data_IF_795164194548
#
_entry.id   IF_795164194548
#
_cell.length_a   1.000
_cell.length_b   1.000
_cell.length_c   1.000
_cell.angle_alpha   90.00
_cell.angle_beta   90.00
_cell.angle_gamma   90.00
#
_symmetry.space_group_name_H-M   'P 1'
#
loop_
_entity.id
_entity.type
_entity.pdbx_description
1 polymer ?
#
# COMPACT_ATOMS: atom_id res chain seq x y z
N UNK A 1 -22.37 -26.62 5.11
CA UNK A 1 -21.29 -26.33 5.11
C UNK A 1 -20.90 -26.08 7.19
N UNK A 2 -20.33 -26.30 8.04
CA UNK A 2 -20.10 -26.01 8.97
C UNK A 2 -19.49 -24.99 9.18
N UNK A 3 -19.89 -23.65 9.74
CA UNK A 3 -18.87 -22.59 10.22
C UNK A 3 -18.33 -23.28 11.66
N UNK A 4 -17.07 -23.01 11.06
CA UNK A 4 -15.87 -23.41 12.40
C UNK A 4 -15.76 -22.01 12.85
N UNK A 5 -16.32 -21.03 13.51
CA UNK A 5 -16.32 -19.75 14.07
C UNK A 5 -14.24 -19.88 15.17
N UNK A 6 -13.57 -19.09 14.38
CA UNK A 6 -12.68 -18.83 14.92
C UNK A 6 -12.57 -18.59 16.49
N UNK A 7 -13.08 -19.15 17.28
CA UNK A 7 -13.29 -18.30 18.87
C UNK A 7 -11.76 -17.80 19.44
N UNK A 8 -11.89 -16.13 19.39
CA UNK A 8 -10.47 -16.13 20.46
C UNK A 8 -9.62 -17.01 21.04
N UNK A 9 -8.17 -16.63 20.46
CA UNK A 9 -6.85 -17.11 20.72
C UNK A 9 -5.70 -16.05 20.81
N UNK A 10 -6.33 -14.79 21.61
CA UNK A 10 -5.74 -14.09 22.43
C UNK A 10 -5.79 -14.00 23.31
N UNK A 11 -5.11 -15.08 23.87
CA UNK A 11 -4.64 -15.37 25.42
C UNK A 11 -3.75 -16.36 25.30
N UNK A 12 -2.46 -16.22 25.03
CA UNK A 12 -1.52 -17.24 25.19
C UNK A 12 -0.76 -16.90 24.44
N UNK A 13 0.22 -15.47 24.19
CA UNK A 13 1.29 -15.36 23.67
C UNK A 13 2.54 -15.35 24.31
N UNK A 14 3.53 -16.29 24.01
CA UNK A 14 4.65 -16.12 24.85
C UNK A 14 5.26 -15.00 25.37
N UNK A 15 5.92 -15.07 26.57
CA UNK A 15 7.04 -13.64 27.03
C UNK A 15 7.77 -13.46 26.52
N UNK A 16 7.82 -12.69 25.23
CA UNK A 16 8.70 -12.15 24.02
C UNK A 16 9.60 -11.23 25.01
N UNK A 17 10.39 -11.14 25.17
CA UNK A 17 11.37 -9.65 25.49
C UNK A 17 10.58 -8.90 25.44
N UNK A 18 10.38 -7.72 25.72
CA UNK A 18 9.73 -6.25 25.24
C UNK A 18 11.20 -5.95 24.77
N UNK A 19 11.64 -5.81 23.71
CA UNK A 19 12.42 -5.01 23.05
C UNK A 19 12.97 -3.45 23.28
N UNK A 20 14.08 -3.25 23.63
CA UNK A 20 13.81 -1.94 24.17
C UNK A 20 13.74 -0.96 22.68
N UNK A 21 12.68 0.69 23.05
CA UNK A 21 12.56 0.76 22.04
C UNK A 21 13.73 1.77 21.05
N UNK A 22 14.29 1.78 20.30
CA UNK A 22 14.89 2.69 19.28
C UNK A 22 15.07 4.08 19.21
N UNK A 23 15.82 4.88 19.47
CA UNK A 23 16.01 6.07 19.49
C UNK A 23 14.70 6.92 19.22
N UNK A 24 14.88 6.49 17.68
CA UNK A 24 13.73 7.01 16.64
C UNK A 24 12.73 7.31 16.71
N UNK A 25 12.28 5.63 17.74
CA UNK A 25 11.15 5.28 18.19
C UNK A 25 10.19 6.40 19.37
N UNK A 26 11.19 6.69 20.07
CA UNK A 26 11.03 7.84 21.10
C UNK A 26 10.78 9.01 20.27
N UNK A 27 11.47 9.15 19.59
CA UNK A 27 11.26 10.71 18.99
C UNK A 27 10.10 10.78 17.81
N UNK A 28 9.87 9.44 17.31
CA UNK A 28 8.68 9.85 16.59
C UNK A 28 7.64 9.79 17.65
N UNK A 29 6.98 9.48 18.66
CA UNK A 29 6.12 9.11 19.79
C UNK A 29 5.89 11.21 20.17
N UNK A 30 7.54 11.55 20.66
CA UNK A 30 7.41 12.82 20.66
C UNK A 30 6.81 13.79 19.90
N UNK A 31 6.87 13.90 18.58
CA UNK A 31 6.32 14.41 17.76
C UNK A 31 5.26 13.89 17.26
N UNK A 32 4.60 13.02 17.56
CA UNK A 32 3.00 12.13 17.39
C UNK A 32 2.45 12.99 18.87
N UNK A 33 3.09 13.24 19.82
CA UNK A 33 2.20 13.64 21.15
C UNK A 33 2.16 15.11 20.90
N UNK A 34 3.12 15.66 19.55
CA UNK A 34 3.17 17.07 19.20
C UNK A 34 1.99 17.42 17.78
N UNK A 35 1.61 15.95 17.35
CA UNK A 35 0.37 16.70 16.73
C UNK A 35 1.42 16.49 14.81
N UNK A 36 2.36 15.85 15.02
CA UNK A 36 3.26 16.27 14.03
C UNK A 36 3.68 14.73 13.42
N UNK A 37 2.13 14.29 13.41
CA UNK A 37 2.68 12.45 12.37
C UNK A 37 3.33 12.48 11.18
N UNK A 38 3.18 13.37 10.13
CA UNK A 38 3.68 12.99 9.02
C UNK A 38 5.21 13.47 9.40
N UNK A 39 5.91 14.08 10.07
CA UNK A 39 7.49 14.29 10.60
C UNK A 39 8.05 13.16 11.56
N UNK A 40 7.26 12.65 12.04
CA UNK A 40 7.14 11.52 12.53
C UNK A 40 7.13 9.92 11.66
N UNK A 41 6.75 10.32 10.82
CA UNK A 41 6.66 8.85 9.28
C UNK A 41 7.62 9.73 8.50
N UNK A 42 8.26 10.52 8.68
CA UNK A 42 9.24 11.02 7.64
C UNK A 42 10.71 10.18 8.34
N UNK A 43 10.57 10.38 9.53
CA UNK A 43 11.90 10.62 10.43
C UNK A 43 12.21 8.66 10.40
N UNK A 44 11.21 8.41 10.83
CA UNK A 44 11.14 6.70 11.01
C UNK A 44 11.39 5.89 9.61
N UNK A 45 11.25 6.77 8.47
CA UNK A 45 10.73 5.67 6.97
C UNK A 45 12.43 6.41 6.47
N UNK A 46 13.02 7.51 6.73
CA UNK A 46 14.26 7.74 7.02
C UNK A 46 15.43 6.64 7.09
N UNK A 47 15.45 7.12 8.66
CA UNK A 47 15.89 5.78 9.20
C UNK A 47 15.83 4.41 8.90
N UNK A 48 14.98 3.54 8.39
CA UNK A 48 14.63 2.84 8.14
C UNK A 48 15.07 2.38 6.61
N UNK A 49 15.74 3.52 5.95
CA UNK A 49 16.16 3.48 4.64
C UNK A 49 17.65 3.40 5.09
N UNK A 50 17.98 3.97 5.65
CA UNK A 50 19.84 3.67 6.08
C UNK A 50 20.01 2.10 7.05
N UNK A 51 19.15 2.05 8.15
CA UNK A 51 19.09 0.48 8.26
C UNK A 51 18.17 -0.06 8.87
N UNK A 52 18.05 -1.08 7.87
CA UNK A 52 16.53 -2.11 8.67
C UNK A 52 15.95 -2.41 9.49
N UNK A 53 15.31 -1.90 10.02
CA UNK A 53 14.14 -2.85 11.76
C UNK A 53 12.70 -2.77 11.54
N UNK A 54 12.32 -3.75 11.85
CA UNK A 54 10.94 -4.52 12.10
C UNK A 54 10.48 -3.58 12.99
N UNK A 55 10.86 -3.32 14.01
CA UNK A 55 10.38 -1.98 15.18
C UNK A 55 10.16 -0.32 14.40
N UNK A 56 10.88 0.02 13.74
CA UNK A 56 10.80 0.80 12.66
C UNK A 56 9.76 0.98 11.55
N UNK A 57 9.55 -0.27 10.85
CA UNK A 57 8.63 -0.39 10.41
C UNK A 57 7.25 -0.69 10.72
N UNK A 58 7.01 -1.18 11.80
CA UNK A 58 5.82 -1.53 12.46
C UNK A 58 5.38 -0.11 13.31
N UNK A 59 5.94 0.73 13.65
CA UNK A 59 5.72 2.04 14.35
C UNK A 59 5.44 2.94 13.30
N UNK A 60 6.11 3.00 12.02
CA UNK A 60 5.56 4.06 11.20
C UNK A 60 4.33 3.52 10.39
N UNK A 61 4.02 2.25 10.24
CA UNK A 61 2.75 1.91 9.95
C UNK A 61 1.84 2.47 10.90
N UNK A 62 2.30 2.20 12.59
CA UNK A 62 1.27 2.72 13.38
C UNK A 62 1.11 4.03 13.17
N UNK A 63 1.28 4.80 12.87
CA UNK A 63 1.67 6.18 12.60
C UNK A 63 0.77 7.19 11.85
N UNK A 64 1.32 6.11 10.02
CA UNK A 64 0.48 6.38 8.84
C UNK A 64 -1.06 6.45 9.46
N UNK A 65 -1.43 5.01 9.93
CA UNK A 65 -3.04 5.13 10.44
C UNK A 65 -3.37 5.93 10.87
N UNK A 66 -2.48 6.55 12.08
CA UNK A 66 -3.50 8.16 12.95
C UNK A 66 -3.45 9.01 12.04
N UNK A 67 -2.17 9.20 11.01
CA UNK A 67 -2.19 9.86 9.93
C UNK A 67 -3.61 10.17 8.92
N UNK A 68 -3.45 8.60 8.54
CA UNK A 68 -4.85 9.15 7.42
C UNK A 68 -6.18 9.26 8.22
N UNK A 69 -6.18 9.02 9.97
CA UNK A 69 -7.91 8.99 10.21
C UNK A 69 -7.59 10.86 10.49
N UNK A 70 -6.49 11.24 11.01
CA UNK A 70 -6.34 12.90 10.57
C UNK A 70 -6.65 13.56 9.64
N UNK A 71 -6.16 12.84 8.20
CA UNK A 71 -6.38 13.12 7.18
C UNK A 71 -8.01 13.30 6.86
N UNK A 72 -9.32 12.02 6.99
CA UNK A 72 -9.93 11.79 6.74
C UNK A 72 -10.67 13.05 7.87
N UNK A 73 -10.33 13.41 9.05
CA UNK A 73 -10.54 14.58 10.28
C UNK A 73 -10.80 15.69 9.62
N UNK A 74 -10.07 15.93 9.32
CA UNK A 74 -9.35 17.17 8.12
C UNK A 74 -9.64 17.66 6.95
N UNK A 75 -10.50 16.99 6.14
CA UNK A 75 -10.33 16.96 4.76
C UNK A 75 -10.31 18.53 4.44
N UNK A 76 -9.22 18.79 3.48
CA UNK A 76 -9.88 20.03 2.83
C UNK A 76 -10.94 20.42 2.12
N UNK A 77 -11.41 21.70 1.96
CA UNK A 77 -12.74 22.10 1.42
C UNK A 77 -12.76 21.96 0.43
N UNK A 78 -11.83 22.07 -0.53
CA UNK A 78 -12.08 22.66 -2.24
C UNK A 78 -10.97 21.80 -2.54
N UNK A 79 -10.25 20.35 -2.73
CA UNK A 79 -9.75 19.87 -3.80
C UNK A 79 -9.98 20.25 -5.12
N UNK A 80 -8.72 20.52 -5.77
CA UNK A 80 -9.19 20.52 -7.24
C UNK A 80 -8.32 19.61 -8.37
N UNK A 81 -8.90 19.43 -9.28
CA UNK A 81 -7.40 18.05 -10.08
C UNK A 81 -6.66 19.76 -10.92
N UNK A 82 -5.77 19.18 -11.45
CA UNK A 82 -4.94 19.78 -12.51
C UNK A 82 -5.30 20.43 -13.72
N UNK A 83 -4.98 20.97 -14.07
CA UNK A 83 -5.48 20.88 -15.60
C UNK A 83 -5.10 20.05 -16.62
N UNK A 84 -5.60 19.09 -17.41
CA UNK A 84 -5.23 18.38 -18.18
C UNK A 84 -3.82 18.91 -19.51
N UNK A 85 -3.14 18.27 -19.56
CA UNK A 85 -1.83 18.13 -20.65
C UNK A 85 -2.51 18.29 -21.95
N UNK A 86 -2.22 19.70 -22.71
CA UNK A 86 -2.44 19.54 -24.56
C UNK A 86 -2.93 18.32 -25.17
N UNK A 87 -1.93 17.95 -24.94
CA UNK A 87 -1.74 15.93 -25.79
C UNK A 87 -2.42 15.01 -24.83
N UNK A 88 -2.58 13.70 -24.96
CA UNK A 88 -2.18 12.20 -24.18
C UNK A 88 -1.25 11.63 -25.36
N UNK A 89 -0.35 11.24 -24.25
CA UNK A 89 0.41 10.29 -24.96
C UNK A 89 0.23 8.99 -25.23
N UNK A 90 0.90 8.73 -26.88
CA UNK A 90 -0.13 7.24 -27.68
C UNK A 90 -0.15 6.36 -27.04
N UNK A 91 -0.90 5.78 -27.35
CA UNK A 91 -1.01 4.31 -26.67
C UNK A 91 -0.39 3.01 -27.51
N UNK A 92 0.36 2.29 -26.19
CA UNK A 92 0.60 1.16 -26.86
C UNK A 92 0.38 0.17 -27.70
N UNK A 93 0.85 -0.23 -29.03
CA UNK A 93 0.16 -1.52 -29.69
C UNK A 93 -0.16 -2.25 -28.83
N UNK A 94 0.33 -2.86 -27.68
CA UNK A 94 0.31 -4.45 -26.98
C UNK A 94 -1.08 -3.83 -26.16
N UNK A 95 -0.95 -2.72 -25.46
CA UNK A 95 -1.30 -2.78 -23.97
C UNK A 95 -2.62 -1.72 -24.18
N UNK A 96 -2.93 -1.11 -25.26
CA UNK A 96 -3.97 -0.55 -26.04
C UNK A 96 -4.31 0.99 -25.63
N UNK A 97 -3.38 1.16 -23.79
CA UNK A 97 -3.45 2.09 -22.87
C UNK A 97 -2.49 3.16 -23.36
N UNK A 98 -2.43 4.43 -22.94
CA UNK A 98 -1.42 5.64 -23.17
C UNK A 98 -0.32 5.15 -22.22
N UNK A 99 0.76 5.76 -22.84
CA UNK A 99 1.79 4.80 -22.46
C UNK A 99 2.85 5.90 -22.27
N UNK A 100 3.70 5.75 -20.94
CA UNK A 100 4.47 6.68 -20.76
C UNK A 100 5.74 6.27 -19.82
N UNK A 101 7.38 6.74 -19.65
CA UNK A 101 8.40 6.55 -19.15
C UNK A 101 8.35 7.11 -17.37
N UNK A 102 8.91 7.01 -16.50
CA UNK A 102 8.93 7.30 -15.18
C UNK A 102 9.10 9.20 -15.10
N UNK A 103 10.03 9.16 -16.59
CA UNK A 103 10.46 10.56 -16.37
C UNK A 103 9.47 11.42 -16.66
N UNK A 104 8.42 11.10 -17.71
CA UNK A 104 7.24 11.90 -18.09
C UNK A 104 6.47 12.06 -17.16
N UNK A 105 6.55 11.33 -15.99
CA UNK A 105 5.06 11.08 -14.78
C UNK A 105 4.96 12.50 -14.17
N UNK A 106 3.84 13.23 -14.76
CA UNK A 106 2.96 14.21 -14.19
C UNK A 106 1.42 14.17 -14.08
N UNK A 107 1.21 15.35 -13.03
CA UNK A 107 -0.03 15.16 -12.87
C UNK A 107 -0.98 16.16 -13.98
N UNK A 108 -0.47 16.49 -14.74
CA UNK A 108 -1.51 17.03 -15.95
C UNK A 108 -1.27 15.87 -16.96
N UNK A 109 -0.50 15.21 -17.27
CA UNK A 109 -0.49 14.11 -18.15
C UNK A 109 -1.64 12.43 -17.68
N UNK A 110 -1.49 12.13 -16.53
CA UNK A 110 -2.44 11.19 -15.62
C UNK A 110 -3.93 11.94 -15.87
N UNK A 111 -3.96 13.49 -15.49
CA UNK A 111 -5.24 13.78 -15.33
C UNK A 111 -6.13 13.70 -17.00
N UNK A 112 -4.53 14.24 -18.07
CA UNK A 112 -5.42 14.21 -19.66
C UNK A 112 -5.35 12.77 -19.75
N UNK A 113 -4.91 11.42 -19.58
CA UNK A 113 -4.99 10.20 -19.73
C UNK A 113 -6.29 9.18 -19.19
N UNK A 114 -6.59 10.07 -17.94
CA UNK A 114 -7.84 9.73 -16.85
C UNK A 114 -8.85 10.01 -17.77
N UNK A 115 -8.75 11.44 -18.48
CA UNK A 115 -10.33 11.91 -19.10
C UNK A 115 -10.49 10.81 -20.16
N UNK A 116 -9.19 10.83 -21.02
CA UNK A 116 -9.75 10.23 -22.42
C UNK A 116 -9.58 9.13 -22.29
N UNK A 117 -8.69 7.91 -21.73
CA UNK A 117 -8.74 6.64 -21.34
C UNK A 117 -8.92 5.85 -20.13
N UNK A 118 -9.30 6.35 -19.12
CA UNK A 118 -9.63 5.92 -18.22
C UNK A 118 -8.36 5.23 -17.46
N UNK A 119 -7.22 5.19 -17.99
CA UNK A 119 -5.78 5.12 -17.60
C UNK A 119 -4.72 5.06 -18.49
N UNK A 120 -3.26 5.23 -17.11
CA UNK A 120 -2.10 5.55 -17.77
C UNK A 120 -1.58 4.27 -17.53
N UNK A 121 -0.80 4.20 -18.49
CA UNK A 121 0.32 2.73 -18.18
C UNK A 121 1.92 3.51 -18.18
N UNK A 122 2.58 3.33 -17.17
CA UNK A 122 3.76 4.08 -16.68
C UNK A 122 4.75 2.59 -16.83
N UNK A 123 5.69 2.62 -17.77
CA UNK A 123 6.67 1.61 -18.18
C UNK A 123 8.10 1.67 -17.29
N UNK A 124 8.57 0.79 -16.65
CA UNK A 124 9.86 0.59 -16.32
C UNK A 124 10.09 1.39 -15.00
N UNK A 125 8.62 1.57 -14.38
CA UNK A 125 8.81 2.25 -12.71
C UNK A 125 9.44 1.81 -12.00
N UNK A 126 9.60 0.18 -12.13
CA UNK A 126 10.92 -0.42 -11.35
C UNK A 126 11.46 -1.37 -12.10
N UNK A 127 12.48 -1.59 -11.65
CA UNK A 127 13.51 -2.50 -12.06
C UNK A 127 13.07 -3.79 -12.01
N UNK A 128 13.59 -4.42 -13.04
CA UNK A 128 13.20 -6.12 -12.88
C UNK A 128 13.88 -6.87 -12.12
N UNK A 129 14.73 -6.67 -11.47
CA UNK A 129 15.29 -7.41 -10.66
C UNK A 129 14.77 -7.17 -8.98
N UNK A 130 14.68 -5.76 -8.92
CA UNK A 130 14.12 -5.30 -7.57
C UNK A 130 12.52 -5.51 -7.76
N UNK A 131 11.76 -5.84 -8.74
CA UNK A 131 10.53 -6.47 -8.86
C UNK A 131 9.89 -7.77 -8.50
N UNK A 132 10.90 -8.49 -8.90
CA UNK A 132 11.47 -10.01 -8.80
C UNK A 132 11.22 -10.31 -7.45
N UNK A 133 12.78 -9.24 -6.48
CA UNK A 133 12.86 -9.36 -5.49
C UNK A 133 11.49 -9.04 -4.51
N UNK A 134 10.78 -8.35 -4.65
CA UNK A 134 9.80 -7.97 -3.90
C UNK A 134 8.52 -8.97 -4.21
N UNK A 135 8.35 -9.56 -5.50
CA UNK A 135 7.71 -10.63 -5.44
C UNK A 135 7.42 -12.00 -4.43
N UNK A 136 9.17 -12.39 -4.37
CA UNK A 136 10.06 -13.59 -3.95
C UNK A 136 9.10 -12.92 -2.18
N UNK A 137 9.48 -11.50 -1.60
CA UNK A 137 9.28 -11.57 -0.68
C UNK A 137 7.91 -11.28 -0.11
N UNK A 138 6.55 -11.10 -0.98
CA UNK A 138 5.44 -11.71 -0.86
C UNK A 138 5.19 -13.08 -0.74
N UNK A 139 5.87 -13.46 -1.76
CA UNK A 139 5.56 -14.94 -1.25
C UNK A 139 6.26 -15.24 -0.03
N UNK A 140 7.07 -14.81 0.84
CA UNK A 140 7.36 -15.15 2.29
C UNK A 140 6.49 -14.54 3.08
N UNK A 141 5.43 -13.27 3.02
CA UNK A 141 5.13 -13.42 3.53
C UNK A 141 3.41 -13.89 3.82
N UNK A 142 3.33 -14.89 2.31
CA UNK A 142 2.43 -16.13 2.60
C UNK A 142 2.14 -16.95 3.59
N UNK A 143 4.06 -17.76 3.40
CA UNK A 143 4.47 -18.52 4.04
C UNK A 143 4.42 -18.38 5.25
N UNK A 144 5.00 -17.12 5.62
CA UNK A 144 4.58 -16.90 7.11
C UNK A 144 3.42 -17.15 8.56
N UNK A 145 2.82 -16.49 7.32
CA UNK A 145 1.23 -16.04 7.89
C UNK A 145 0.85 -17.76 8.12
N UNK A 146 1.15 -18.28 6.88
CA UNK A 146 0.63 -19.94 7.05
C UNK A 146 1.59 -20.46 8.50
N UNK A 147 2.94 -20.35 8.88
CA UNK A 147 3.35 -20.87 9.49
C UNK A 147 3.64 -19.81 11.07
N UNK A 148 2.43 -18.99 11.41
CA UNK A 148 2.10 -18.50 12.30
C UNK A 148 1.16 -19.22 12.87
N UNK A 149 0.40 -19.26 12.11
CA UNK A 149 -1.48 -20.34 12.47
C UNK A 149 -1.01 -22.03 12.85
N UNK A 150 0.73 -21.84 12.68
CA UNK A 150 0.82 -23.50 13.37
C UNK A 150 1.43 -23.12 14.73
N UNK A 151 1.94 -21.50 14.77
CA UNK A 151 2.37 -21.10 16.21
C UNK A 151 3.77 -20.75 15.90
N UNK A 152 4.27 -21.22 14.68
CA UNK A 152 5.82 -20.73 14.72
C UNK A 152 6.03 -19.38 14.99
N UNK A 153 7.23 -18.43 14.95
CA UNK A 153 7.63 -16.94 14.83
C UNK A 153 8.34 -16.36 14.13
N UNK A 154 7.74 -15.13 13.96
CA UNK A 154 8.32 -14.19 12.86
C UNK A 154 9.33 -13.40 13.15
N UNK A 155 10.83 -13.75 13.45
CA UNK A 155 11.35 -12.66 13.57
C UNK A 155 12.04 -11.37 12.80
N UNK A 156 11.65 -11.52 11.51
CA UNK A 156 11.70 -10.78 10.41
C UNK A 156 10.95 -10.29 10.10
N UNK A 157 9.52 -10.21 10.49
CA UNK A 157 8.54 -9.02 10.42
C UNK A 157 7.44 -9.26 8.77
N UNK A 158 7.48 -10.45 8.10
CA UNK A 158 7.22 -10.51 6.81
C UNK A 158 5.37 -10.30 7.25
N UNK A 159 5.19 -10.71 8.30
CA UNK A 159 3.63 -10.65 8.63
C UNK A 159 3.38 -9.99 10.12
N UNK A 160 2.56 -9.04 10.81
CA UNK A 160 2.55 -9.07 11.62
C UNK A 160 0.99 -8.01 12.01
N UNK A 161 -0.38 -9.06 12.17
CA UNK A 161 -1.56 -8.17 11.87
C UNK A 161 -1.81 -6.75 12.54
N UNK A 162 -2.40 -6.14 11.56
CA UNK A 162 -2.41 -4.37 12.51
C UNK A 162 -4.13 -4.35 13.33
N UNK A 163 -3.87 -4.23 14.10
CA UNK A 163 -5.12 -3.84 15.18
C UNK A 163 -5.53 -2.27 14.91
N UNK A 164 -6.43 -2.03 14.06
CA UNK A 164 -6.14 -0.86 13.42
C UNK A 164 -7.26 -0.02 14.66
N UNK A 165 -7.39 1.35 15.08
CA UNK A 165 -7.95 2.29 15.77
C UNK A 165 -9.46 2.38 15.51
N UNK A 166 -10.15 2.34 16.83
CA UNK A 166 -11.66 2.20 16.60
C UNK A 166 -12.26 3.42 15.47
N UNK A 167 -13.31 3.64 15.03
CA UNK A 167 -14.57 3.21 14.81
C UNK A 167 -13.72 1.55 13.52
N UNK A 168 -12.40 1.80 13.35
CA UNK A 168 -11.93 1.62 11.53
C UNK A 168 -11.85 -0.38 11.92
N UNK A 169 -12.41 -0.90 10.83
CA UNK A 169 -12.08 -2.71 10.69
C UNK A 169 -11.72 -2.89 9.86
N UNK A 170 -11.20 -4.22 10.05
CA UNK A 170 -10.45 -4.84 8.50
C UNK A 170 -11.73 -6.97 8.76
N UNK A 171 -12.66 -6.41 7.68
CA UNK A 171 -13.36 -7.99 7.91
C UNK A 171 -13.01 -8.57 6.97
N UNK A 172 -11.80 -7.50 5.77
CA UNK A 172 -11.96 -8.56 4.29
C UNK A 172 -10.39 -9.41 4.63
N UNK A 173 -10.31 -9.85 5.61
CA UNK A 173 -8.23 -10.53 5.86
C UNK A 173 -8.68 -11.88 5.23
N UNK A 174 -10.11 -12.43 5.59
CA UNK A 174 -10.38 -13.83 5.16
C UNK A 174 -10.65 -14.13 3.75
N UNK A 175 -11.45 -12.79 2.87
CA UNK A 175 -11.58 -12.94 1.82
C UNK A 175 -10.11 -12.17 1.01
N UNK A 176 -9.45 -11.51 1.44
CA UNK A 176 -7.88 -11.61 0.65
C UNK A 176 -7.23 -12.74 0.85
N UNK A 177 -7.09 -13.37 1.85
CA UNK A 177 -6.37 -14.92 2.07
C UNK A 177 -7.15 -15.96 1.02
N UNK A 178 -8.10 -16.28 0.86
CA UNK A 178 -8.81 -16.94 -0.50
C UNK A 178 -8.08 -16.36 -1.80
N UNK A 179 -8.73 -15.35 -1.92
CA UNK A 179 -8.00 -14.54 -3.02
C UNK A 179 -6.31 -14.55 -3.64
N UNK A 180 -5.15 -15.32 -2.94
CA UNK A 180 -4.02 -15.29 -2.57
C UNK A 180 -3.25 -14.30 -2.42
N UNK A 181 -3.94 -13.46 -1.35
CA UNK A 181 -3.58 -12.31 -1.29
C UNK A 181 -3.39 -12.17 0.64
N UNK A 182 -2.56 -10.71 0.85
CA UNK A 182 -2.17 -10.20 2.15
C UNK A 182 -2.48 -8.83 1.82
N UNK A 183 -2.96 -8.26 3.05
CA UNK A 183 -3.04 -7.06 3.06
C UNK A 183 -2.04 -6.45 3.14
N UNK A 184 -1.14 -5.41 2.17
CA UNK A 184 0.00 -4.87 2.82
C UNK A 184 0.25 -4.06 4.11
N UNK A 185 -1.22 -3.46 4.73
CA UNK A 185 -1.36 -3.23 6.07
C UNK A 185 -0.51 -4.14 7.76
N UNK A 186 -1.11 -5.61 6.97
CA UNK A 186 -0.76 -7.03 8.00
C UNK A 186 0.82 -7.50 7.86
N UNK A 187 1.57 -6.50 6.61
CA UNK A 187 2.95 -7.19 6.54
C UNK A 187 3.70 -5.44 6.58
N UNK A 188 5.03 -5.07 7.77
CA UNK A 188 5.15 -3.76 8.02
C UNK A 188 5.91 -3.41 6.83
N UNK A 189 6.96 -4.45 6.90
CA UNK A 189 8.19 -4.74 6.01
C UNK A 189 7.55 -4.31 4.72
N UNK A 190 6.86 -5.15 3.94
CA UNK A 190 6.25 -5.21 2.74
C UNK A 190 5.64 -3.55 2.12
N UNK A 191 4.68 -3.10 3.06
CA UNK A 191 4.11 -1.53 3.28
C UNK A 191 4.97 -0.43 2.96
N UNK A 192 6.29 -0.73 3.64
CA UNK A 192 7.56 -0.10 3.92
C UNK A 192 7.77 -0.01 2.20
N UNK A 193 8.49 -1.10 1.71
CA UNK A 193 9.51 -1.63 0.71
C UNK A 193 8.15 -1.16 -0.52
N UNK A 194 6.76 -1.39 -0.41
CA UNK A 194 5.95 -0.92 -1.47
C UNK A 194 5.82 0.53 -1.70
N UNK A 195 5.84 1.44 -0.55
CA UNK A 195 6.11 3.04 -0.22
C UNK A 195 7.15 3.52 -0.96
N UNK A 196 8.00 3.04 -0.53
CA UNK A 196 9.78 3.38 -0.83
C UNK A 196 10.09 3.54 -2.11
N UNK A 197 9.49 2.46 -2.87
CA UNK A 197 9.60 2.39 -4.01
C UNK A 197 8.71 3.56 -4.96
N UNK A 198 7.10 3.90 -4.32
CA UNK A 198 6.28 4.60 -5.01
C UNK A 198 7.23 6.08 -4.89
N UNK A 199 7.80 6.19 -3.27
CA UNK A 199 8.55 7.16 -3.00
C UNK A 199 10.00 7.71 -3.96
N UNK A 200 10.65 6.75 -4.36
CA UNK A 200 11.74 7.05 -5.40
C UNK A 200 11.48 7.34 -6.52
N UNK A 201 9.90 6.75 -7.48
CA UNK A 201 9.46 7.23 -8.27
C UNK A 201 8.69 8.36 -8.38
N UNK A 202 8.55 9.30 -7.00
CA UNK A 202 7.67 10.27 -7.27
C UNK A 202 6.58 9.88 -7.16
N UNK A 203 6.15 9.32 -7.26
CA UNK A 203 4.70 8.74 -7.40
C UNK A 203 3.66 8.85 -6.50
N UNK A 204 4.16 9.24 -5.07
CA UNK A 204 3.29 9.72 -4.19
C UNK A 204 2.99 11.36 -4.36
N UNK A 205 4.14 11.95 -4.45
CA UNK A 205 4.07 13.61 -5.37
C UNK A 205 3.24 13.52 -6.56
N UNK A 206 3.19 12.80 -7.20
CA UNK A 206 2.08 13.12 -8.45
C UNK A 206 0.55 12.90 -8.26
N UNK A 207 0.42 12.16 -7.22
CA UNK A 207 -0.87 11.53 -6.78
C UNK A 207 -1.22 12.56 -6.15
N UNK A 208 -0.34 13.37 -5.00
CA UNK A 208 -0.96 14.07 -4.43
C UNK A 208 -1.47 15.96 -5.49
N UNK A 209 -0.35 15.98 -6.14
CA UNK A 209 -0.78 17.14 -6.85
C UNK A 209 -2.14 16.62 -7.97
N UNK A 210 -1.99 15.42 -8.63
CA UNK A 210 -3.27 15.04 -8.97
C UNK A 210 -4.80 14.67 -8.38
N UNK A 211 -4.43 14.36 -6.98
CA UNK A 211 -5.90 14.93 -6.19
C UNK A 211 -6.05 16.06 -5.61
N UNK A 212 -5.17 16.97 -5.78
CA UNK A 212 -5.25 18.80 -5.43
C UNK A 212 -5.27 18.35 -3.38
N UNK A 213 -4.87 17.27 -3.20
CA UNK A 213 -4.28 17.02 -1.71
C UNK A 213 -3.51 16.08 -1.17
N UNK A 214 -3.41 15.91 0.11
CA UNK A 214 -2.57 14.33 0.57
C UNK A 214 -3.35 13.45 0.71
N UNK A 215 -2.86 12.13 0.00
CA UNK A 215 -3.28 10.99 -0.62
C UNK A 215 -3.63 10.41 0.96
N UNK A 216 -4.51 9.66 1.15
CA UNK A 216 -4.44 8.37 2.06
C UNK A 216 -4.73 6.53 1.21
N UNK A 217 -3.97 5.82 1.51
CA UNK A 217 -4.16 4.23 1.20
C UNK A 217 -5.19 3.80 2.21
N UNK A 218 -6.08 3.68 1.45
CA UNK A 218 -7.29 2.33 2.42
C UNK A 218 -6.34 1.29 2.31
N UNK A 219 -6.51 1.12 4.00
CA UNK A 219 -6.05 -0.70 4.34
C UNK A 219 -7.24 -1.91 3.68
N UNK A 220 -8.25 -1.75 4.09
CA UNK A 220 -8.60 -2.73 3.24
C UNK A 220 -8.60 -3.20 1.82
N UNK A 221 -8.27 -2.08 0.95
CA UNK A 221 -8.19 -1.99 -0.39
C UNK A 221 -6.10 -1.79 -1.03
N UNK A 222 -5.57 -2.06 0.00
CA UNK A 222 -4.19 -2.23 -0.46
C UNK A 222 -3.67 -3.53 -0.51
N UNK A 223 -3.45 -4.68 -1.42
CA UNK A 223 -2.97 -5.54 -1.44
C UNK A 223 -2.13 -6.02 -2.11
N UNK A 224 -1.26 -7.16 -1.49
CA UNK A 224 -0.17 -7.82 -2.39
C UNK A 224 -0.34 -9.29 -2.05
N UNK A 225 -0.62 -9.42 -4.03
CA UNK A 225 -1.13 -10.68 -4.43
C UNK A 225 -0.21 -10.98 -5.32
N UNK A 226 -0.68 -12.86 -5.15
CA UNK A 226 -0.32 -13.53 -6.59
C UNK A 226 -1.53 -13.94 -7.27
N UNK A 227 -1.56 -13.96 -8.06
CA UNK A 227 -2.67 -14.21 -9.11
C UNK A 227 -2.39 -15.32 -10.74
N UNK A 228 -2.95 -16.67 -10.57
CA UNK A 228 -2.37 -17.55 -11.55
C UNK A 228 -3.69 -17.23 -12.68
N UNK A 229 -3.14 -17.45 -13.87
CA UNK A 229 -3.88 -16.98 -15.41
C UNK A 229 -5.18 -17.40 -15.46
N UNK A 230 -5.65 -18.49 -14.60
CA UNK A 230 -6.60 -19.20 -14.46
C UNK A 230 -7.82 -18.34 -13.76
N UNK A 231 -7.59 -17.45 -12.91
CA UNK A 231 -8.39 -16.96 -12.16
C UNK A 231 -9.37 -15.45 -13.02
N UNK A 232 -10.36 -16.10 -13.53
CA UNK A 232 -11.08 -14.79 -14.36
C UNK A 232 -11.51 -13.74 -13.00
N UNK A 233 -10.73 -12.62 -13.71
CA UNK A 233 -11.52 -11.24 -12.92
C UNK A 233 -13.21 -11.17 -13.46
N UNK A 234 -13.74 -10.30 -12.81
CA UNK A 234 -15.19 -9.72 -12.89
C UNK A 234 -15.05 -8.27 -13.52
N UNK A 235 -15.65 -8.16 -14.65
CA UNK A 235 -15.83 -6.94 -15.28
C UNK A 235 -17.02 -6.66 -14.12
N UNK A 236 -16.03 -5.10 -13.49
CA UNK A 236 -16.62 -3.88 -12.67
C UNK A 236 -15.98 -2.43 -12.68
N UNK A 237 -16.55 -1.60 -12.19
CA UNK A 237 -15.31 -0.14 -11.96
C UNK A 237 -15.51 0.14 -10.16
N UNK A 238 -14.20 -0.38 -10.03
CA UNK A 238 -13.91 0.25 -8.53
C UNK A 238 -14.30 1.66 -7.89
N UNK A 239 -14.67 1.49 -6.37
CA UNK A 239 -14.80 2.85 -6.05
C UNK A 239 -15.96 3.51 -5.97
N UNK A 240 -17.06 3.30 -7.42
CA UNK A 240 -18.17 3.34 -7.77
C UNK A 240 -19.25 3.85 -6.40
N UNK A 241 -18.61 2.71 -5.49
CA UNK A 241 -20.17 3.16 -3.99
C UNK A 241 -19.24 3.97 -3.36
N UNK A 242 -18.30 4.93 -3.17
CA UNK A 242 -17.83 5.72 -2.74
C UNK A 242 -18.73 7.21 -2.42
N UNK A 243 -19.44 7.25 -3.98
CA UNK A 243 -20.11 8.63 -4.14
C UNK A 243 -19.16 9.29 -4.67
N UNK A 244 -19.68 10.96 -5.43
CA UNK A 244 -19.46 12.01 -6.12
C UNK A 244 -18.01 12.97 -5.83
N UNK A 245 -18.32 12.74 -4.47
CA UNK A 245 -17.69 13.42 -3.54
C UNK A 245 -16.22 13.15 -2.97
N UNK A 246 -16.10 11.74 -3.49
CA UNK A 246 -14.78 10.81 -3.23
C UNK A 246 -13.38 10.89 -4.89
N UNK A 247 -12.50 11.66 -4.50
CA UNK A 247 -11.31 11.45 -5.70
C UNK A 247 -10.67 10.46 -5.16
N UNK A 248 -10.75 9.55 -6.30
CA UNK A 248 -9.45 7.94 -6.19
C UNK A 248 -9.41 7.55 -7.37
N UNK A 249 -8.13 6.83 -7.15
CA UNK A 249 -7.66 6.11 -8.25
C UNK A 249 -6.93 5.13 -7.76
N UNK A 250 -6.85 3.93 -8.78
CA UNK A 250 -6.09 2.54 -8.60
C UNK A 250 -4.59 2.79 -8.67
N UNK A 251 -3.46 1.99 -8.35
CA UNK A 251 -2.45 2.03 -9.00
C UNK A 251 -2.08 0.61 -8.65
N UNK A 252 -1.92 0.32 -9.70
CA UNK A 252 -1.36 -1.31 -10.27
C UNK A 252 -0.30 -1.34 -10.47
N UNK A 253 1.01 -1.91 -9.66
CA UNK A 253 1.97 -2.57 -9.75
C UNK A 253 2.57 -3.81 -10.14
N UNK A 254 2.83 -3.83 -11.05
CA UNK A 254 3.52 -5.39 -11.92
C UNK A 254 4.63 -5.97 -11.42
N UNK A 255 4.93 -7.08 -10.36
CA UNK A 255 5.75 -7.39 -10.27
C UNK A 255 6.79 -8.56 -11.01
N UNK A 256 6.36 -9.06 -11.91
CA UNK A 256 6.27 -9.82 -12.88
C UNK A 256 5.60 -10.21 -13.80
N UNK A 257 6.33 -10.19 -15.40
CA UNK A 257 5.40 -10.32 -16.39
C UNK A 257 4.09 -10.23 -16.28
N UNK A 258 2.93 -9.21 -16.82
CA UNK A 258 1.12 -9.32 -16.69
C UNK A 258 1.12 -9.66 -18.38
N UNK A 259 0.11 -10.56 -18.37
CA UNK A 259 -0.57 -10.84 -20.18
C UNK A 259 -0.67 -12.58 -20.75
N UNK A 260 -1.11 -12.46 -21.67
CA UNK A 260 -2.03 -13.92 -22.07
C UNK A 260 -0.82 -14.94 -22.56
N UNK A 261 0.35 -14.40 -22.72
CA UNK A 261 1.56 -15.19 -23.23
C UNK A 261 2.75 -15.49 -21.77
N UNK A 262 3.31 -16.48 -21.71
CA UNK A 262 3.73 -16.88 -20.62
C UNK A 262 4.98 -16.57 -21.42
#
# INVERSE_FOLDING_TARGET
MFFRSRKNRHQEAASSAVEEPLPQTLEARSLESEGRLFEAIDLLTEANREDRDPQLEREARRIRHLAGIQLLENAPSDPSYPEPAAEVPARGEQSLCPEITPDQLSPELVRAAFLEAGCLLVRGLMDEEKALDLAADIDRSFEIRADLDEGQSDPDGYYDEMEPEPPFRIPEREWVEEGGGVLALDSPKMLFKMLDAFEKANLRGVIEQYMGEKPAISAQKCTLRKATPDVAGGWHQDGKFMGEDVRSLNVWLSLSRCGDIA
#
